data_IF_555819009988
#
_entry.id   IF_555819009988
#
_cell.length_a   1.000
_cell.length_b   1.000
_cell.length_c   1.000
_cell.angle_alpha   90.00
_cell.angle_beta   90.00
_cell.angle_gamma   90.00
#
_symmetry.space_group_name_H-M   'P 1'
#
loop_
_entity.id
_entity.type
_entity.pdbx_description
1 polymer ?
#
# COMPACT_ATOMS: atom_id res chain seq x y z
N UNK A 1 11.52 -34.88 6.11
CA UNK A 1 12.11 -33.83 4.90
C UNK A 1 10.92 -32.12 5.51
N UNK A 2 9.69 -32.28 5.21
CA UNK A 2 8.81 -31.28 5.20
C UNK A 2 8.51 -30.53 6.34
N UNK A 3 9.20 -31.18 8.01
CA UNK A 3 8.91 -30.50 8.86
C UNK A 3 10.13 -29.52 9.50
N UNK A 4 11.17 -29.97 8.86
CA UNK A 4 12.68 -28.87 8.83
C UNK A 4 12.43 -28.10 7.92
N UNK A 5 12.20 -28.09 6.78
CA UNK A 5 11.70 -27.04 5.91
C UNK A 5 11.04 -26.06 6.60
N UNK A 6 9.82 -26.61 6.88
CA UNK A 6 8.58 -25.76 7.43
C UNK A 6 9.33 -24.70 8.41
N UNK A 7 10.17 -25.77 9.44
CA UNK A 7 10.59 -24.55 10.57
C UNK A 7 11.63 -24.03 10.03
N UNK A 8 12.12 -24.26 9.16
CA UNK A 8 13.54 -23.19 8.34
C UNK A 8 13.14 -22.36 7.52
N UNK A 9 11.53 -22.23 7.29
CA UNK A 9 11.44 -21.11 6.27
C UNK A 9 10.45 -20.52 7.56
N UNK A 10 10.22 -20.85 9.10
CA UNK A 10 9.40 -20.24 10.13
C UNK A 10 10.34 -19.30 10.59
N UNK A 11 11.78 -20.15 11.20
CA UNK A 11 12.68 -19.12 11.38
C UNK A 11 13.69 -18.03 10.37
N UNK A 12 13.24 -18.40 9.52
CA UNK A 12 13.88 -17.58 8.58
C UNK A 12 13.12 -16.06 8.02
N UNK A 13 11.79 -16.59 8.56
CA UNK A 13 10.31 -15.28 8.65
C UNK A 13 10.73 -14.54 9.79
N UNK A 14 10.55 -15.15 10.55
CA UNK A 14 11.12 -14.41 12.03
C UNK A 14 12.50 -13.23 12.08
N UNK A 15 13.09 -13.84 11.73
CA UNK A 15 14.51 -12.89 11.36
C UNK A 15 14.38 -11.86 10.01
N UNK A 16 13.88 -12.28 8.91
CA UNK A 16 13.52 -11.36 7.87
C UNK A 16 12.48 -10.47 8.00
N UNK A 17 11.57 -10.86 8.36
CA UNK A 17 10.18 -9.74 8.68
C UNK A 17 10.68 -8.77 9.10
N UNK A 18 10.81 -8.61 10.74
CA UNK A 18 11.54 -7.17 11.14
C UNK A 18 12.97 -6.52 10.52
N UNK A 19 13.60 -7.00 9.94
CA UNK A 19 14.69 -6.45 9.03
C UNK A 19 14.09 -5.67 8.03
N UNK A 20 13.30 -6.28 7.13
CA UNK A 20 12.56 -5.47 5.87
C UNK A 20 11.38 -4.65 6.71
N UNK A 21 10.90 -4.66 7.41
CA UNK A 21 10.00 -3.58 8.07
C UNK A 21 10.62 -2.12 8.68
N UNK A 22 12.54 -2.95 9.29
CA UNK A 22 13.29 -1.68 10.00
C UNK A 22 13.91 -1.05 8.58
N UNK A 23 13.89 -2.07 7.99
CA UNK A 23 14.82 -1.25 6.91
C UNK A 23 13.94 -0.03 6.00
N UNK A 24 12.50 -0.42 5.69
CA UNK A 24 11.52 0.47 5.07
C UNK A 24 11.24 1.72 6.20
N UNK A 25 11.40 2.12 7.19
CA UNK A 25 11.40 3.17 8.47
C UNK A 25 12.43 3.90 8.04
N UNK A 26 13.55 3.24 8.09
CA UNK A 26 14.69 4.03 7.60
C UNK A 26 15.03 5.07 6.50
N UNK A 27 14.48 4.34 5.59
CA UNK A 27 14.41 4.55 4.12
C UNK A 27 13.06 5.27 3.42
N UNK A 28 12.18 5.46 4.17
CA UNK A 28 11.43 6.41 3.77
C UNK A 28 11.32 7.26 3.56
N UNK A 29 10.95 8.41 2.18
CA UNK A 29 10.94 9.60 2.10
C UNK A 29 10.46 10.40 2.77
N UNK A 30 11.18 12.18 3.02
CA UNK A 30 10.54 13.09 3.69
C UNK A 30 9.33 13.26 2.70
N UNK A 31 8.05 13.52 3.31
CA UNK A 31 6.94 14.14 2.10
C UNK A 31 6.79 15.07 1.57
N UNK A 32 6.55 15.30 0.04
CA UNK A 32 6.37 16.58 -0.77
C UNK A 32 5.77 18.41 0.05
N UNK A 33 5.84 18.88 0.07
CA UNK A 33 5.36 20.16 0.51
C UNK A 33 4.44 20.88 0.29
N UNK A 34 3.20 21.19 0.53
CA UNK A 34 1.53 21.48 -0.03
C UNK A 34 1.32 23.12 0.68
N UNK A 35 0.71 23.70 -0.09
CA UNK A 35 0.20 24.59 1.04
C UNK A 35 -0.99 24.14 1.85
N UNK A 36 -1.45 24.58 2.90
CA UNK A 36 -2.40 24.01 3.86
C UNK A 36 -3.51 23.47 2.67
N UNK A 37 -4.05 23.92 2.25
CA UNK A 37 -5.59 24.37 1.46
C UNK A 37 -5.19 22.89 0.58
N UNK A 38 -4.12 22.99 -0.45
CA UNK A 38 -3.60 21.70 -1.40
C UNK A 38 -3.59 20.27 -0.32
N UNK A 39 -3.01 20.65 1.02
CA UNK A 39 -2.78 19.45 1.48
C UNK A 39 -4.44 18.66 2.42
N UNK A 40 -5.43 19.88 2.86
CA UNK A 40 -6.59 19.22 2.80
C UNK A 40 -7.56 18.66 1.67
N UNK A 41 -7.73 19.01 0.62
CA UNK A 41 -8.12 18.42 -0.71
C UNK A 41 -7.28 17.22 -0.83
N UNK A 42 -5.95 16.56 -0.52
CA UNK A 42 -5.23 15.67 -0.80
C UNK A 42 -5.90 14.88 0.05
N UNK A 43 -6.13 14.92 1.82
CA UNK A 43 -6.46 14.50 2.57
C UNK A 43 -8.30 13.80 2.64
N UNK A 44 -8.86 14.70 1.87
CA UNK A 44 -9.99 14.62 1.08
C UNK A 44 -10.67 13.54 0.88
N UNK A 45 -9.38 13.49 -0.56
CA UNK A 45 -9.08 12.40 -1.46
C UNK A 45 -8.75 11.22 -1.20
N UNK A 46 -7.50 11.32 -0.49
CA UNK A 46 -7.06 9.84 0.00
C UNK A 46 -8.22 9.06 0.82
N UNK A 47 -9.05 9.85 1.83
CA UNK A 47 -10.16 8.60 2.47
C UNK A 47 -10.85 7.62 1.63
N UNK A 48 -11.47 7.92 0.09
CA UNK A 48 -11.51 7.11 -0.63
C UNK A 48 -10.49 6.32 -1.20
N UNK A 49 -9.39 5.94 -0.99
CA UNK A 49 -8.52 5.43 -0.93
C UNK A 49 -7.74 4.25 0.11
N UNK A 50 -7.78 2.84 -0.10
CA UNK A 50 -7.02 1.82 0.38
C UNK A 50 -6.27 1.20 0.01
N UNK A 51 -5.22 0.91 0.04
CA UNK A 51 -4.01 -0.07 -0.41
C UNK A 51 -3.88 -1.15 0.75
N UNK A 52 -4.90 -2.46 -0.25
CA UNK A 52 -4.82 -3.62 0.25
C UNK A 52 -3.33 -4.41 0.30
N UNK A 53 -2.51 -4.77 1.50
CA UNK A 53 -0.83 -4.79 1.52
C UNK A 53 -0.79 -6.45 1.86
N UNK A 54 0.13 -6.91 2.34
CA UNK A 54 1.20 -7.83 3.08
C UNK A 54 2.07 -6.35 3.81
N UNK A 55 2.21 -6.55 5.19
CA UNK A 55 3.22 -5.91 5.25
C UNK A 55 4.68 -5.89 5.06
N UNK A 56 5.20 -7.20 5.04
CA UNK A 56 6.57 -7.89 4.50
C UNK A 56 6.75 -8.00 2.86
N UNK A 57 5.61 -7.33 2.15
CA UNK A 57 5.76 -7.33 0.67
C UNK A 57 6.48 -6.47 0.23
N UNK A 58 7.85 -6.64 -0.39
CA UNK A 58 8.66 -5.67 -1.40
C UNK A 58 7.90 -4.83 -2.20
N UNK A 59 7.14 -5.36 -2.59
CA UNK A 59 5.79 -3.81 -3.81
C UNK A 59 5.10 -3.44 -2.98
N UNK A 60 4.72 -4.13 -1.86
CA UNK A 60 3.79 -3.32 -0.85
C UNK A 60 4.75 -2.18 -0.38
N UNK A 61 5.89 -2.31 0.02
CA UNK A 61 6.94 -1.12 0.78
C UNK A 61 7.13 -0.39 -0.48
N UNK A 62 6.87 -0.39 -1.57
CA UNK A 62 7.12 -0.02 -2.71
C UNK A 62 6.19 1.22 -2.85
N UNK A 63 5.16 0.63 -3.33
CA UNK A 63 3.97 1.46 -3.08
C UNK A 63 3.95 2.64 -1.77
N UNK A 64 4.02 1.95 -0.33
CA UNK A 64 3.94 2.45 0.84
C UNK A 64 5.03 3.63 0.92
N UNK A 65 6.32 3.42 0.09
CA UNK A 65 7.38 4.59 0.27
C UNK A 65 6.85 6.04 -0.52
N UNK A 66 6.30 5.48 -1.95
CA UNK A 66 5.67 6.65 -2.59
C UNK A 66 4.25 7.51 -2.25
N UNK A 67 3.48 6.71 -1.67
CA UNK A 67 2.45 7.25 -0.55
C UNK A 67 2.87 7.98 0.39
N UNK A 68 4.25 7.79 1.26
CA UNK A 68 4.96 8.60 2.29
C UNK A 68 5.42 9.90 1.43
N UNK A 69 6.15 9.57 0.18
CA UNK A 69 7.12 10.81 -0.39
C UNK A 69 5.71 11.65 -0.96
N UNK A 70 4.75 11.22 -1.37
CA UNK A 70 3.96 12.26 -1.74
C UNK A 70 2.91 12.55 -0.47
N UNK A 71 3.73 12.19 0.92
CA UNK A 71 2.47 12.78 1.79
C UNK A 71 1.13 12.46 1.89
N UNK A 72 0.59 11.13 1.43
CA UNK A 72 -0.66 10.34 1.26
C UNK A 72 -1.30 9.61 2.26
N UNK A 73 -1.94 10.30 3.26
CA UNK A 73 -2.66 9.66 4.71
C UNK A 73 -3.58 8.49 4.00
N UNK A 74 -3.31 7.42 3.37
CA UNK A 74 -4.11 6.36 2.45
C UNK A 74 -3.67 5.14 3.58
N UNK A 75 -5.09 4.91 3.57
CA UNK A 75 -5.66 3.67 4.59
C UNK A 75 -4.64 2.32 3.96
N UNK A 76 -4.03 1.52 4.86
CA UNK A 76 -3.43 -0.05 4.78
C UNK A 76 -4.34 -1.13 5.07
N UNK A 77 -4.87 -1.93 4.39
CA UNK A 77 -5.61 -3.14 4.73
C UNK A 77 -5.22 -4.78 4.85
N UNK A 78 -4.75 -5.06 6.09
CA UNK A 78 -3.91 -5.90 5.66
C UNK A 78 -4.06 -7.27 5.37
N UNK A 79 -4.36 -7.81 4.33
CA UNK A 79 -4.97 -8.72 3.62
C UNK A 79 -4.43 -10.09 3.98
N UNK A 80 -3.20 -10.15 4.86
CA UNK A 80 -2.30 -11.50 5.17
C UNK A 80 -2.76 -12.30 6.34
N UNK A 81 -3.24 -11.35 7.08
CA UNK A 81 -3.67 -11.67 8.83
C UNK A 81 -4.96 -11.50 8.97
N UNK A 82 -5.83 -9.84 8.49
CA UNK A 82 -7.37 -9.81 8.13
C UNK A 82 -8.26 -10.47 7.50
N UNK A 83 -8.69 -11.45 7.76
CA UNK A 83 -9.88 -12.26 6.79
C UNK A 83 -10.82 -11.80 6.17
N UNK A 84 -11.06 -10.72 6.75
CA UNK A 84 -12.07 -9.60 6.24
C UNK A 84 -11.54 -8.84 4.92
N UNK A 85 -10.72 -8.13 5.06
CA UNK A 85 -10.15 -7.46 4.53
C UNK A 85 -9.45 -8.58 2.86
N UNK A 86 -9.22 -9.83 3.55
CA UNK A 86 -8.76 -10.82 2.35
C UNK A 86 -9.88 -11.19 1.67
N UNK A 87 -11.26 -11.45 1.95
CA UNK A 87 -12.35 -11.70 1.58
C UNK A 87 -12.77 -10.01 0.68
N UNK A 88 -12.86 -8.94 1.15
CA UNK A 88 -13.01 -7.90 0.34
C UNK A 88 -12.41 -7.54 -0.99
N UNK A 89 -11.03 -8.05 -1.01
CA UNK A 89 -10.06 -8.41 -1.95
C UNK A 89 -10.30 -9.17 -3.09
N UNK A 90 -10.76 -10.40 -2.01
CA UNK A 90 -11.19 -11.57 -3.32
C UNK A 90 -12.66 -11.38 -3.84
N UNK A 91 -13.88 -10.76 -3.30
CA UNK A 91 -14.58 -10.32 -4.09
C UNK A 91 -14.91 -9.27 -4.84
N UNK A 92 -13.63 -8.25 -3.97
CA UNK A 92 -14.08 -6.97 -5.01
C UNK A 92 -12.94 -7.12 -6.21
N UNK A 93 -11.86 -7.30 -6.39
CA UNK A 93 -10.32 -7.35 -6.70
C UNK A 93 -10.24 -9.02 -7.74
N UNK A 94 -11.15 -9.55 -7.10
CA UNK A 94 -11.48 -10.89 -8.38
C UNK A 94 -10.24 -12.13 -7.47
N UNK A 95 -9.36 -11.53 -7.40
CA UNK A 95 -8.29 -12.41 -6.79
C UNK A 95 -7.45 -11.55 -5.28
N UNK A 96 -6.80 -12.41 -4.12
CA UNK A 96 -6.22 -12.32 -3.16
C UNK A 96 -4.65 -11.82 -3.76
N UNK A 97 -4.26 -11.10 -4.60
CA UNK A 97 -3.23 -10.65 -4.97
C UNK A 97 -2.35 -9.06 -4.18
N UNK A 98 -1.52 -8.60 -4.17
CA UNK A 98 -1.05 -7.51 -3.70
C UNK A 98 0.07 -7.46 -3.94
N UNK A 99 0.16 -5.57 -4.26
CA UNK A 99 -0.19 -4.81 -3.71
C UNK A 99 -1.81 -4.51 -4.84
N UNK A 100 -2.89 -3.94 -4.01
CA UNK A 100 -3.56 -3.54 -4.79
C UNK A 100 -4.60 -2.46 -4.41
N UNK A 101 -4.56 -1.63 -4.84
CA UNK A 101 -4.90 0.16 -4.52
C UNK A 101 -6.71 -0.16 -4.69
N UNK A 102 -7.46 0.18 -3.88
CA UNK A 102 -9.11 0.13 -4.15
C UNK A 102 -9.28 1.60 -4.34
N UNK A 103 -9.53 2.52 -5.19
CA UNK A 103 -10.28 3.53 -5.32
C UNK A 103 -11.70 3.99 -5.79
N UNK A 104 -12.53 4.29 -4.73
CA UNK A 104 -13.88 5.01 -4.71
C UNK A 104 -14.24 6.34 -5.07
N UNK A 105 -15.17 5.97 -6.04
CA UNK A 105 -15.42 7.05 -6.86
C UNK A 105 -17.09 7.55 -6.53
N UNK A 106 -16.71 9.22 -6.26
CA UNK A 106 -17.67 10.05 -5.90
C UNK A 106 -19.53 9.21 -6.67
N UNK A 107 -19.14 8.85 -7.65
CA UNK A 107 -20.27 8.31 -8.41
C UNK A 107 -21.09 6.53 -7.32
N UNK A 108 -20.13 5.98 -6.67
CA UNK A 108 -20.64 5.14 -5.92
C UNK A 108 -19.33 3.52 -6.19
N UNK A 109 -18.80 4.31 -8.02
CA UNK A 109 -17.69 3.06 -8.46
C UNK A 109 -16.73 3.12 -7.64
N UNK A 110 -16.50 1.63 -7.79
CA UNK A 110 -15.05 1.11 -6.95
C UNK A 110 -13.94 0.10 -8.19
N UNK A 111 -12.90 1.39 -8.48
CA UNK A 111 -12.03 0.75 -9.03
C UNK A 111 -10.79 0.03 -8.12
N UNK A 112 -10.62 -1.50 -8.87
CA UNK A 112 -9.35 -1.81 -8.21
C UNK A 112 -8.42 -1.83 -9.36
N UNK A 113 -7.01 -1.30 -8.82
CA UNK A 113 -5.71 -1.14 -9.15
C UNK A 113 -4.73 -1.78 -8.83
N UNK A 114 -3.84 -3.23 -9.85
CA UNK A 114 -2.89 -3.75 -9.01
C UNK A 114 -2.01 -3.39 -9.75
N UNK A 115 -0.62 -4.43 -9.33
CA UNK A 115 0.76 -3.92 -10.04
C UNK A 115 1.36 -2.62 -8.95
N UNK A 116 2.53 -2.44 -8.43
CA UNK A 116 3.33 -1.69 -7.73
C UNK A 116 3.34 -0.52 -8.86
N UNK A 117 3.78 -0.78 -10.03
CA UNK A 117 4.30 0.22 -11.11
C UNK A 117 3.03 0.84 -11.37
N UNK A 118 1.83 0.68 -11.70
CA UNK A 118 0.40 1.47 -12.32
C UNK A 118 0.37 2.30 -10.97
N UNK A 119 0.01 1.25 -9.08
CA UNK A 119 -0.03 2.22 -8.33
C UNK A 119 0.50 3.25 -8.75
N UNK A 120 1.55 3.04 -8.45
CA UNK A 120 2.64 4.49 -8.22
C UNK A 120 2.58 5.43 -9.16
N UNK A 121 2.11 5.35 -10.46
CA UNK A 121 1.99 5.71 -11.43
C UNK A 121 0.69 6.44 -11.47
N UNK A 122 -0.27 6.10 -11.09
CA UNK A 122 -1.44 6.32 -10.60
C UNK A 122 -1.64 7.48 -9.63
N UNK A 123 -0.86 7.32 -8.85
CA UNK A 123 -0.73 8.17 -7.34
C UNK A 123 0.40 9.78 -7.55
N UNK A 124 1.28 9.34 -8.54
CA UNK A 124 2.09 10.37 -9.14
C UNK A 124 1.09 11.47 -10.02
N UNK A 125 0.18 10.48 -11.16
CA UNK A 125 -0.34 11.52 -11.86
C UNK A 125 -1.59 12.36 -11.32
N UNK A 126 -2.11 11.29 -9.86
CA UNK A 126 -3.38 12.33 -8.84
C UNK A 126 -2.69 13.18 -8.14
N UNK A 127 -1.64 13.27 -7.32
CA UNK A 127 -1.54 14.01 -6.41
C UNK A 127 -0.06 14.40 -6.21
N UNK A 128 1.20 14.24 -7.43
CA UNK A 128 2.27 15.14 -7.23
C UNK A 128 2.01 16.93 -7.47
N UNK A 129 2.78 17.24 -7.11
CA UNK A 129 2.47 19.00 -7.34
C UNK A 129 3.62 19.38 -9.09
N UNK A 130 2.22 19.64 -9.84
CA UNK A 130 3.00 19.90 -10.90
C UNK A 130 3.84 21.10 -10.93
N UNK A 131 5.36 20.75 -10.50
CA UNK A 131 6.05 22.32 -10.66
C UNK A 131 6.26 22.51 -11.74
N UNK A 132 5.73 24.36 -10.65
CA UNK A 132 5.95 25.84 -11.83
C UNK A 132 7.92 25.69 -11.45
#
# INVERSE_FOLDING_TARGET
>A
MRVIIRYFFRTLRLILTPIVLINEKFTTPKAVSRSAEEQARVERTTRNLALYQFSACPFCIKVRKEMSRLGLPIETRDAQHNAEHKAALEAGGGRVKVPCLLIEHDNGEQQWLYESDDINAWLREHFEPQSA
#
